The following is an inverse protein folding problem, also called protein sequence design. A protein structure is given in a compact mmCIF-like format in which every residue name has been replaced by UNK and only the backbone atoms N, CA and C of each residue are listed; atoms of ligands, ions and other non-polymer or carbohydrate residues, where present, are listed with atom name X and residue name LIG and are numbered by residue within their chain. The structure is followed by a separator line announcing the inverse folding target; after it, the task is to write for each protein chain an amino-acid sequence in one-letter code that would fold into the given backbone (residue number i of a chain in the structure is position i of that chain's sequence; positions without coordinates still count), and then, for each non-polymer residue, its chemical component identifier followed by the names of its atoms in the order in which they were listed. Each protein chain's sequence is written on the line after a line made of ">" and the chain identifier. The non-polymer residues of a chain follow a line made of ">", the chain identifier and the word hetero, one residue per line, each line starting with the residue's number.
data_IF_513169621808
#
_entry.id   IF_513169621808
#
_cell.length_a   1.000
_cell.length_b   1.000
_cell.length_c   1.000
_cell.angle_alpha   90.00
_cell.angle_beta   90.00
_cell.angle_gamma   90.00
#
_symmetry.space_group_name_H-M   'P 1'
#
loop_
_entity.id
_entity.type
_entity.pdbx_description
1 polymer ?
#
# COMPACT_ATOMS: atom_id res chain seq x y z
N UNK A 1 -13.42 131.74 18.74
CA UNK A 1 -13.12 131.08 19.71
C UNK A 1 -11.86 130.07 19.78
N UNK A 2 -11.23 129.48 21.05
CA UNK A 2 -9.73 129.58 20.63
C UNK A 2 -10.01 127.94 20.04
N UNK A 3 -8.64 127.97 19.17
CA UNK A 3 -8.20 126.44 18.50
C UNK A 3 -8.39 125.13 19.50
N UNK A 4 -7.61 125.35 20.45
CA UNK A 4 -7.56 124.14 22.06
C UNK A 4 -9.47 123.61 21.91
N UNK A 5 -10.89 124.37 21.71
CA UNK A 5 -12.08 123.67 22.15
C UNK A 5 -12.43 123.20 20.75
N UNK A 6 -11.85 123.73 19.62
CA UNK A 6 -12.63 123.18 18.47
C UNK A 6 -11.97 121.63 18.63
N UNK A 7 -10.73 121.04 19.12
CA UNK A 7 -9.72 120.07 18.99
C UNK A 7 -10.11 119.30 20.02
N UNK A 8 -10.60 119.56 21.07
CA UNK A 8 -11.03 118.74 22.64
C UNK A 8 -12.09 118.01 21.51
N UNK A 9 -13.18 118.76 20.85
CA UNK A 9 -14.58 118.53 20.58
C UNK A 9 -14.41 117.50 19.44
N UNK A 10 -13.85 117.60 18.70
CA UNK A 10 -13.20 116.77 17.66
C UNK A 10 -12.43 114.95 17.85
N UNK A 11 -11.77 115.35 18.93
CA UNK A 11 -11.16 114.01 19.67
C UNK A 11 -12.44 113.34 20.71
N UNK A 12 -13.40 114.24 21.26
CA UNK A 12 -14.31 113.83 21.61
C UNK A 12 -15.43 112.98 20.86
N UNK A 13 -15.42 112.77 20.04
CA UNK A 13 -16.50 112.71 18.82
C UNK A 13 -15.74 112.06 17.94
N UNK A 14 -14.52 111.83 17.68
CA UNK A 14 -13.74 110.66 17.13
C UNK A 14 -13.69 109.64 18.10
N UNK A 15 -13.30 109.65 19.60
CA UNK A 15 -13.34 108.58 20.71
C UNK A 15 -14.98 107.93 20.62
N UNK A 16 -16.26 108.35 20.56
CA UNK A 16 -17.35 108.04 20.27
C UNK A 16 -17.54 106.85 19.14
N UNK A 17 -17.33 107.40 18.13
CA UNK A 17 -17.13 107.26 16.48
C UNK A 17 -16.45 105.45 16.69
N UNK A 18 -15.15 105.88 17.33
CA UNK A 18 -14.23 104.11 17.60
C UNK A 18 -14.96 103.38 18.05
N UNK A 19 -15.64 103.41 19.59
CA UNK A 19 -16.37 103.25 20.42
C UNK A 19 -17.69 102.33 19.45
N UNK A 20 -18.37 102.95 18.89
CA UNK A 20 -19.27 102.66 18.16
C UNK A 20 -18.86 101.34 16.71
N UNK A 21 -17.60 101.78 16.17
CA UNK A 21 -16.95 100.97 15.37
C UNK A 21 -16.57 99.39 16.03
N UNK A 22 -15.98 100.01 17.20
CA UNK A 22 -15.59 98.18 17.45
C UNK A 22 -16.55 97.82 18.37
N UNK A 23 -17.65 98.44 18.91
CA UNK A 23 -18.91 97.91 19.73
C UNK A 23 -19.81 97.10 18.38
N UNK A 24 -19.84 97.17 16.84
CA UNK A 24 -20.67 96.86 15.48
C UNK A 24 -19.45 95.88 15.18
N UNK A 25 -18.13 96.11 15.27
CA UNK A 25 -17.11 94.68 14.87
C UNK A 25 -17.51 93.95 15.54
N UNK A 26 -17.16 93.70 17.14
CA UNK A 26 -17.32 93.16 18.18
C UNK A 26 -18.70 92.19 18.13
N UNK A 27 -19.47 92.92 18.17
CA UNK A 27 -21.18 92.09 17.51
C UNK A 27 -21.27 91.37 16.66
N UNK A 28 -20.66 91.88 14.75
CA UNK A 28 -20.57 91.11 14.32
C UNK A 28 -19.73 89.60 14.12
N UNK A 29 -18.56 90.03 14.71
CA UNK A 29 -17.32 88.79 14.65
C UNK A 29 -17.49 87.44 15.31
N UNK A 30 -19.04 87.88 16.19
CA UNK A 30 -19.17 86.19 16.90
C UNK A 30 -21.10 85.66 16.60
N UNK A 31 -21.11 85.84 15.07
CA UNK A 31 -21.73 85.20 14.55
C UNK A 31 -21.70 83.65 14.44
N UNK A 32 -21.42 83.17 15.84
CA UNK A 32 -21.16 81.31 15.79
C UNK A 32 -22.62 80.96 14.97
N UNK A 33 -22.27 79.88 14.18
CA UNK A 33 -23.30 79.32 13.78
C UNK A 33 -23.83 78.26 14.72
N UNK A 34 -24.76 78.77 15.73
CA UNK A 34 -25.31 78.18 16.54
C UNK A 34 -25.88 76.09 15.85
N UNK A 35 -25.37 75.75 15.49
CA UNK A 35 -25.41 74.30 14.94
C UNK A 35 -26.64 73.79 15.61
N UNK A 36 -27.71 73.71 15.54
CA UNK A 36 -28.76 73.41 16.35
C UNK A 36 -28.83 72.05 16.41
N UNK A 37 -29.66 71.29 17.50
CA UNK A 37 -29.94 70.12 17.55
C UNK A 37 -29.98 68.99 16.23
N UNK A 38 -30.90 69.74 15.23
CA UNK A 38 -31.58 69.35 13.90
C UNK A 38 -30.73 68.73 13.07
N UNK A 39 -29.21 69.41 12.68
CA UNK A 39 -28.51 69.92 11.64
C UNK A 39 -27.39 68.38 11.57
N UNK A 40 -27.45 67.57 12.25
CA UNK A 40 -26.88 66.39 12.33
C UNK A 40 -27.72 65.02 12.68
N UNK A 41 -27.84 64.26 12.10
CA UNK A 41 -28.16 62.78 12.16
C UNK A 41 -27.08 61.40 12.57
N UNK A 42 -27.52 60.82 13.72
CA UNK A 42 -27.11 59.79 14.54
C UNK A 42 -26.34 58.76 13.47
N UNK A 43 -24.66 58.66 13.40
CA UNK A 43 -24.32 57.23 12.23
C UNK A 43 -25.16 56.13 12.74
N UNK A 44 -25.78 55.32 11.20
CA UNK A 44 -25.69 53.85 11.37
C UNK A 44 -24.56 53.05 12.00
N UNK A 45 -24.81 52.29 13.30
CA UNK A 45 -23.27 51.91 13.74
C UNK A 45 -24.12 50.70 13.04
N UNK A 46 -23.06 49.55 12.69
CA UNK A 46 -23.43 48.40 12.39
C UNK A 46 -21.64 47.50 12.26
N UNK A 47 -22.59 46.08 13.13
CA UNK A 47 -20.53 45.08 12.95
C UNK A 47 -20.61 44.62 11.56
N UNK A 48 -19.12 44.72 10.94
CA UNK A 48 -18.88 44.05 9.86
C UNK A 48 -19.06 42.87 9.86
N UNK A 49 -19.54 42.14 8.90
CA UNK A 49 -20.14 40.99 7.98
C UNK A 49 -19.47 39.70 9.12
N UNK A 50 -20.43 38.96 9.40
CA UNK A 50 -20.27 37.34 10.86
C UNK A 50 -19.40 38.38 12.11
N UNK A 51 -19.47 39.54 12.49
CA UNK A 51 -19.23 40.49 14.01
C UNK A 51 -20.24 40.35 14.53
N UNK A 52 -20.27 40.23 15.76
CA UNK A 52 -21.88 40.19 16.70
C UNK A 52 -21.56 41.48 17.88
N UNK A 53 -22.89 42.31 17.84
CA UNK A 53 -22.14 43.62 18.98
C UNK A 53 -22.11 43.10 20.85
N UNK A 54 -21.10 42.91 21.28
CA UNK A 54 -21.25 42.57 22.43
C UNK A 54 -20.52 43.72 22.99
N UNK A 55 -21.27 43.62 24.67
CA UNK A 55 -20.61 45.15 24.90
C UNK A 55 -20.28 46.25 24.63
N UNK A 56 -20.87 46.54 23.46
CA UNK A 56 -20.16 47.43 22.63
C UNK A 56 -19.20 47.66 22.17
N UNK A 57 -18.71 46.25 21.55
CA UNK A 57 -17.67 45.97 20.31
C UNK A 57 -18.37 44.80 19.74
N UNK A 58 -17.94 45.56 18.47
CA UNK A 58 -18.03 44.00 17.46
C UNK A 58 -16.90 42.81 17.98
N UNK A 59 -17.52 41.84 18.34
CA UNK A 59 -17.21 40.46 18.53
C UNK A 59 -17.35 39.26 17.42
N UNK A 60 -16.51 38.46 17.26
CA UNK A 60 -16.63 37.16 16.74
C UNK A 60 -15.88 36.07 17.50
N UNK A 61 -16.22 35.29 17.76
CA UNK A 61 -15.87 34.34 18.81
C UNK A 61 -15.77 32.88 17.62
N UNK A 62 -14.72 32.45 18.04
CA UNK A 62 -14.79 30.65 17.34
C UNK A 62 -14.30 30.01 18.46
N UNK A 63 -14.85 28.56 17.89
CA UNK A 63 -14.78 27.86 19.03
C UNK A 63 -13.74 26.60 17.88
N UNK A 64 -12.63 26.18 18.97
CA UNK A 64 -12.19 25.09 18.83
C UNK A 64 -12.61 23.86 19.90
N UNK A 65 -12.22 22.59 19.32
CA UNK A 65 -11.72 21.18 20.20
C UNK A 65 -10.43 21.60 20.98
N UNK A 66 -10.00 20.80 22.20
CA UNK A 66 -9.13 20.81 22.61
C UNK A 66 -7.87 20.12 22.23
N UNK A 67 -6.70 20.60 22.23
CA UNK A 67 -5.26 20.25 21.51
C UNK A 67 -5.61 18.54 21.93
N UNK A 68 -4.96 18.10 20.96
CA UNK A 68 -4.19 16.37 20.50
C UNK A 68 -2.52 16.75 21.13
N UNK A 69 -2.44 15.48 21.70
CA UNK A 69 -0.77 14.94 21.98
C UNK A 69 -0.28 13.64 21.94
N UNK A 70 0.62 12.89 21.60
CA UNK A 70 1.16 11.57 21.35
C UNK A 70 2.40 11.32 22.84
N UNK A 71 1.45 10.46 23.57
CA UNK A 71 2.81 9.85 24.49
C UNK A 71 4.00 9.28 23.78
N UNK A 72 3.99 8.68 22.92
CA UNK A 72 4.98 7.76 21.44
C UNK A 72 4.15 8.78 20.27
N UNK A 73 5.33 9.20 19.00
CA UNK A 73 5.45 9.07 17.88
C UNK A 73 4.94 10.33 17.15
N UNK A 74 4.97 11.28 16.13
CA UNK A 74 4.48 12.27 15.70
C UNK A 74 3.44 12.57 15.86
N UNK A 75 2.78 13.80 15.70
CA UNK A 75 1.32 14.33 16.13
C UNK A 75 1.15 14.36 14.55
N UNK A 76 -0.06 13.92 13.95
CA UNK A 76 -0.60 14.29 12.42
C UNK A 76 -2.44 14.14 12.64
N UNK A 77 -2.65 15.23 12.72
CA UNK A 77 -4.25 15.76 13.38
C UNK A 77 -4.32 14.96 14.33
N UNK A 78 -5.57 14.36 14.51
CA UNK A 78 -5.76 13.61 15.92
C UNK A 78 -5.52 12.07 16.16
N UNK A 79 -4.50 12.12 15.09
CA UNK A 79 -3.66 10.40 15.17
C UNK A 79 -1.66 10.64 15.60
N UNK A 80 -1.75 9.43 15.87
CA UNK A 80 0.02 9.59 16.07
C UNK A 80 0.71 8.72 15.26
N UNK A 81 1.47 9.26 14.55
CA UNK A 81 2.32 8.06 13.65
C UNK A 81 3.27 8.18 14.36
N UNK A 82 3.35 6.60 14.55
CA UNK A 82 4.89 5.35 15.07
C UNK A 82 5.20 4.48 13.68
N UNK A 83 6.16 4.27 14.74
CA UNK A 83 7.72 3.56 13.65
C UNK A 83 7.58 2.36 15.16
N UNK A 84 7.81 1.62 14.00
CA UNK A 84 7.88 0.19 14.84
C UNK A 84 9.39 -0.68 14.15
N UNK A 85 10.22 -0.54 14.56
CA UNK A 85 11.72 -0.78 14.10
C UNK A 85 12.22 -2.34 14.43
N UNK A 86 12.46 -3.14 13.28
CA UNK A 86 13.18 -4.19 13.96
C UNK A 86 14.95 -4.44 13.08
N UNK A 87 15.33 -5.51 13.48
CA UNK A 87 16.87 -5.74 12.48
C UNK A 87 16.42 -6.97 11.45
N UNK A 88 17.18 -6.76 10.32
CA UNK A 88 17.07 -7.68 9.41
C UNK A 88 17.06 -9.56 9.80
N UNK A 89 16.55 -10.27 9.42
CA UNK A 89 16.49 -11.64 9.71
C UNK A 89 17.09 -12.50 8.93
N UNK A 90 17.91 -13.27 9.05
CA UNK A 90 18.71 -14.33 8.55
C UNK A 90 17.44 -15.09 7.93
N UNK A 91 17.50 -15.49 6.91
CA UNK A 91 16.18 -16.32 5.58
C UNK A 91 17.26 -17.12 4.73
N UNK A 92 17.10 -18.14 4.61
CA UNK A 92 16.89 -19.17 3.31
C UNK A 92 16.14 -19.15 2.32
N UNK A 93 15.94 -19.16 1.17
CA UNK A 93 15.28 -19.30 0.12
C UNK A 93 14.53 -20.66 0.24
N UNK A 94 13.48 -20.98 -0.35
CA UNK A 94 12.37 -22.15 -0.24
C UNK A 94 13.47 -23.77 -1.04
N UNK A 95 13.35 -24.18 -0.15
CA UNK A 95 13.89 -25.54 0.13
C UNK A 95 15.39 -25.82 -0.08
N UNK A 96 15.91 -24.59 1.41
CA UNK A 96 16.89 -24.86 1.56
C UNK A 96 17.29 -24.87 3.35
N UNK A 97 17.85 -25.05 4.21
CA UNK A 97 18.40 -24.80 5.18
C UNK A 97 19.37 -24.06 6.15
N UNK A 98 18.90 -23.73 6.74
CA UNK A 98 20.24 -22.83 7.32
C UNK A 98 21.47 -23.69 8.30
N UNK A 99 22.34 -23.54 8.12
CA UNK A 99 23.36 -24.78 9.01
C UNK A 99 24.41 -23.76 8.58
N UNK A 100 25.28 -23.79 10.10
CA UNK A 100 26.26 -22.49 9.74
C UNK A 100 26.63 -21.39 9.24
N UNK A 101 25.67 -20.83 9.41
CA UNK A 101 25.00 -19.16 9.10
C UNK A 101 25.55 -19.48 7.11
N UNK A 102 24.78 -20.32 6.69
CA UNK A 102 24.64 -20.82 5.29
C UNK A 102 23.34 -21.53 4.94
N UNK A 103 22.78 -21.10 3.73
CA UNK A 103 21.07 -21.84 3.13
C UNK A 103 21.89 -23.47 2.73
N UNK A 104 21.91 -24.77 2.96
CA UNK A 104 22.07 -25.92 2.68
C UNK A 104 20.94 -26.25 1.93
N UNK A 105 21.32 -26.22 0.33
CA UNK A 105 20.15 -27.37 -0.29
C UNK A 105 20.68 -29.31 0.00
N UNK A 106 19.93 -29.40 -0.21
CA UNK A 106 20.15 -31.14 -0.19
C UNK A 106 19.14 -31.48 -1.30
N UNK A 107 19.43 -32.74 -2.49
CA UNK A 107 18.83 -33.56 -3.27
C UNK A 107 19.32 -34.60 -2.99
N UNK A 108 18.94 -35.97 -3.76
CA UNK A 108 19.57 -37.09 -4.11
C UNK A 108 20.57 -36.88 -5.26
N UNK A 109 21.45 -37.82 -5.11
CA UNK A 109 22.15 -37.95 -6.32
C UNK A 109 21.43 -38.76 -7.69
N UNK A 110 21.85 -38.59 -8.89
CA UNK A 110 21.21 -39.10 -10.00
C UNK A 110 22.39 -40.05 -10.25
N UNK A 111 21.46 -41.00 -11.33
CA UNK A 111 22.31 -41.62 -12.32
C UNK A 111 22.49 -40.96 -13.53
N UNK A 112 23.48 -40.88 -14.24
CA UNK A 112 23.67 -40.22 -15.43
C UNK A 112 22.65 -40.88 -16.79
N UNK A 113 22.42 -39.91 -17.76
CA UNK A 113 21.41 -40.05 -18.65
C UNK A 113 21.62 -41.47 -19.47
N UNK A 114 20.24 -42.00 -19.36
CA UNK A 114 19.91 -43.80 -19.67
C UNK A 114 20.44 -44.19 -18.71
N UNK A 115 20.43 -44.06 -17.34
CA UNK A 115 20.63 -45.09 -16.56
C UNK A 115 19.91 -45.54 -15.47
N UNK A 116 19.11 -46.34 -14.99
CA UNK A 116 18.68 -46.45 -13.97
C UNK A 116 19.19 -46.95 -12.75
N UNK A 117 18.70 -45.97 -11.57
CA UNK A 117 19.38 -46.20 -10.04
C UNK A 117 18.66 -47.14 -9.35
N UNK A 118 19.05 -48.83 -9.27
CA UNK A 118 19.02 -49.71 -8.52
C UNK A 118 19.53 -49.90 -7.79
N UNK A 119 18.91 -49.63 -6.54
CA UNK A 119 19.64 -50.17 -4.81
C UNK A 119 20.76 -49.39 -4.64
N UNK A 120 20.71 -48.22 -5.55
CA UNK A 120 21.75 -46.99 -5.33
C UNK A 120 22.76 -47.23 -5.80
N UNK A 121 22.96 -48.16 -7.03
CA UNK A 121 23.88 -48.10 -8.23
C UNK A 121 23.27 -47.53 -9.47
N UNK A 122 24.29 -47.56 -10.19
CA UNK A 122 23.68 -47.25 -11.43
C UNK A 122 23.62 -48.47 -12.55
N UNK A 123 22.45 -48.54 -13.35
CA UNK A 123 22.48 -49.39 -14.49
C UNK A 123 21.97 -49.12 -15.52
N UNK A 124 22.78 -49.56 -16.71
CA UNK A 124 22.40 -49.74 -18.20
C UNK A 124 20.68 -50.76 -18.17
N UNK A 125 19.90 -50.10 -18.97
CA UNK A 125 18.73 -50.68 -19.30
C UNK A 125 18.75 -51.09 -20.99
N UNK A 126 18.09 -51.64 -21.49
CA UNK A 126 17.51 -52.55 -22.39
C UNK A 126 16.39 -53.04 -22.61
N UNK A 127 15.70 -53.23 -23.66
CA UNK A 127 14.34 -54.14 -23.59
C UNK A 127 15.06 -55.43 -23.99
N UNK A 128 14.03 -56.59 -22.97
CA UNK A 128 14.28 -57.84 -23.64
C UNK A 128 13.66 -58.18 -24.50
N UNK A 129 14.08 -59.58 -25.24
CA UNK A 129 13.87 -60.13 -26.43
C UNK A 129 12.66 -61.12 -25.46
N UNK A 130 11.85 -61.39 -26.42
CA UNK A 130 10.43 -62.07 -25.91
C UNK A 130 10.60 -63.41 -26.84
N UNK A 131 10.67 -64.68 -26.20
CA UNK A 131 10.78 -65.83 -26.87
C UNK A 131 9.38 -66.56 -26.43
N UNK A 132 9.01 -67.24 -27.59
CA UNK A 132 7.71 -68.42 -27.18
C UNK A 132 8.85 -69.52 -27.10
N UNK A 133 8.12 -70.96 -26.23
CA UNK A 133 8.69 -72.27 -26.17
C UNK A 133 8.47 -72.59 -27.69
N UNK A 134 8.60 -74.32 -27.91
CA UNK A 134 8.80 -74.30 -28.86
C UNK A 134 6.77 -75.12 -29.46
N UNK A 135 7.06 -74.85 -30.62
CA UNK A 135 5.52 -74.65 -30.99
C UNK A 135 4.03 -73.51 -30.59
N UNK A 136 5.20 -72.87 -30.44
CA UNK A 136 3.75 -71.60 -29.99
C UNK A 136 4.67 -70.42 -30.70
N UNK A 137 3.73 -69.30 -31.24
CA UNK A 137 4.31 -67.91 -32.27
C UNK A 137 3.63 -67.11 -31.16
N UNK A 138 5.02 -65.53 -31.13
CA UNK A 138 4.55 -64.82 -30.85
C UNK A 138 3.56 -63.49 -31.50
N UNK A 139 2.62 -63.63 -30.80
CA UNK A 139 1.66 -62.24 -31.33
C UNK A 139 1.02 -61.64 -30.32
N UNK A 140 1.00 -59.90 -30.41
CA UNK A 140 1.11 -59.34 -29.49
C UNK A 140 1.37 -59.46 -28.52
N UNK A 141 2.34 -59.98 -28.29
CA UNK A 141 3.38 -59.59 -26.59
C UNK A 141 3.14 -60.92 -25.93
N UNK A 142 2.50 -61.91 -26.50
CA UNK A 142 1.79 -63.18 -26.04
C UNK A 142 2.45 -64.49 -27.10
N UNK A 143 2.67 -65.52 -26.11
CA UNK A 143 2.76 -66.54 -26.99
C UNK A 143 1.37 -67.32 -27.03
N UNK A 144 0.87 -68.09 -28.57
CA UNK A 144 0.48 -68.84 -28.87
C UNK A 144 0.53 -70.12 -29.20
N UNK A 145 -0.48 -71.35 -29.18
CA UNK A 145 -0.35 -72.59 -30.01
C UNK A 145 -0.33 -72.22 -31.45
N UNK A 146 0.37 -72.32 -32.45
CA UNK A 146 -0.56 -72.47 -33.96
C UNK A 146 -1.16 -73.48 -34.47
N UNK A 147 -2.81 -73.07 -34.53
CA UNK A 147 -3.38 -73.67 -35.44
C UNK A 147 -3.63 -73.99 -36.68
N UNK A 148 -3.57 -75.07 -37.76
CA UNK A 148 -3.64 -74.79 -39.13
C UNK A 148 -5.30 -75.17 -39.78
N UNK A 149 -5.65 -74.34 -39.95
CA UNK A 149 -7.75 -74.74 -39.24
C UNK A 149 -7.75 -73.89 -41.14
N UNK A 150 -8.69 -74.52 -41.77
CA UNK A 150 -9.27 -74.32 -43.18
C UNK A 150 -10.60 -73.44 -42.68
N UNK A 151 -10.93 -72.10 -43.59
CA UNK A 151 -11.84 -71.20 -43.27
C UNK A 151 -12.92 -71.75 -43.27
N UNK A 152 -13.43 -72.95 -43.57
CA UNK A 152 -14.69 -73.60 -43.74
C UNK A 152 -14.54 -74.89 -42.99
N UNK A 153 -13.82 -74.87 -41.62
CA UNK A 153 -14.18 -75.83 -40.63
C UNK A 153 -14.65 -75.30 -39.68
N UNK A 154 -15.58 -76.61 -39.04
CA UNK A 154 -16.46 -76.90 -38.65
C UNK A 154 -16.43 -75.82 -37.18
N UNK A 155 -15.14 -75.69 -36.56
CA UNK A 155 -14.14 -75.53 -35.31
C UNK A 155 -14.18 -73.76 -35.44
N UNK A 156 -14.18 -73.21 -36.75
CA UNK A 156 -13.89 -71.62 -36.89
C UNK A 156 -15.24 -71.22 -37.61
N UNK A 157 -16.01 -72.00 -38.10
CA UNK A 157 -17.53 -71.66 -37.91
C UNK A 157 -18.72 -71.56 -37.17
N UNK A 158 -18.41 -72.24 -35.93
CA UNK A 158 -18.98 -72.56 -35.01
C UNK A 158 -18.71 -71.35 -33.97
N UNK A 159 -17.60 -70.96 -33.99
CA UNK A 159 -17.05 -70.44 -32.43
C UNK A 159 -16.00 -69.34 -33.87
N UNK A 160 -16.26 -68.19 -34.31
CA UNK A 160 -15.58 -67.59 -34.99
C UNK A 160 -14.38 -65.92 -33.97
N UNK A 161 -15.22 -66.02 -33.68
CA UNK A 161 -14.99 -65.08 -32.36
C UNK A 161 -13.61 -65.95 -31.35
N UNK A 162 -13.74 -66.70 -31.47
CA UNK A 162 -12.59 -67.20 -30.10
C UNK A 162 -11.16 -67.27 -30.92
N UNK A 163 -11.05 -67.57 -32.45
CA UNK A 163 -10.25 -67.28 -33.49
C UNK A 163 -9.61 -65.98 -33.82
N UNK A 164 -8.45 -65.78 -34.09
CA UNK A 164 -7.79 -64.74 -34.42
C UNK A 164 -6.59 -65.25 -35.55
N UNK A 165 -6.50 -64.57 -37.06
CA UNK A 165 -5.91 -65.16 -37.77
C UNK A 165 -4.31 -64.48 -37.57
N UNK A 166 -3.41 -65.45 -37.74
CA UNK A 166 -2.08 -64.45 -37.81
C UNK A 166 -1.23 -64.10 -38.99
N UNK A 167 -1.61 -65.66 -39.88
CA UNK A 167 -1.38 -65.46 -41.33
C UNK A 167 -2.33 -66.56 -41.91
N UNK A 168 -3.64 -65.66 -42.82
CA UNK A 168 -4.44 -66.26 -43.00
C UNK A 168 -4.36 -66.93 -44.46
N UNK A 169 -3.70 -66.61 -45.32
CA UNK A 169 -3.17 -66.74 -46.49
C UNK A 169 -2.50 -68.07 -46.73
N UNK A 170 -2.06 -68.64 -45.58
CA UNK A 170 -1.56 -69.91 -45.05
C UNK A 170 -2.57 -70.81 -43.85
N UNK A 171 -3.60 -69.88 -44.05
CA UNK A 171 -4.56 -70.83 -42.78
C UNK A 171 -4.16 -71.00 -41.47
N UNK A 172 -3.48 -70.45 -41.05
CA UNK A 172 -2.83 -70.02 -39.63
C UNK A 172 -3.55 -69.41 -38.46
N UNK A 173 -3.53 -69.94 -37.44
CA UNK A 173 -4.87 -69.41 -36.41
C UNK A 173 -4.52 -69.32 -35.25
N UNK A 174 -4.96 -68.18 -34.13
CA UNK A 174 -4.31 -68.77 -32.82
C UNK A 174 -5.74 -68.54 -31.79
N UNK A 175 -5.56 -69.57 -31.02
CA UNK A 175 -7.05 -69.19 -30.09
C UNK A 175 -7.07 -68.51 -28.90
N UNK A 176 -7.77 -67.02 -28.88
CA UNK A 176 -7.32 -66.32 -27.74
C UNK A 176 -7.68 -66.30 -26.46
N UNK A 177 -7.96 -67.47 -26.43
CA UNK A 177 -8.10 -67.59 -24.66
C UNK A 177 -6.48 -69.41 -24.56
N UNK A 178 -5.67 -69.55 -25.16
CA UNK A 178 -4.78 -70.48 -24.95
C UNK A 178 -3.42 -69.33 -25.27
N UNK A 179 -3.57 -68.34 -24.51
CA UNK A 179 -1.83 -67.26 -24.28
C UNK A 179 -1.90 -67.69 -23.05
N UNK A 180 -0.37 -67.71 -23.61
CA UNK A 180 0.99 -67.74 -21.93
C UNK A 180 1.87 -66.69 -22.87
N UNK A 181 2.28 -66.36 -21.02
CA UNK A 181 3.30 -65.34 -21.36
C UNK A 181 4.44 -65.55 -21.93
N UNK A 182 5.37 -64.96 -22.97
CA UNK A 182 6.60 -65.02 -23.44
C UNK A 182 7.72 -65.32 -22.50
N UNK A 183 8.94 -65.97 -22.54
CA UNK A 183 10.28 -65.94 -21.90
C UNK A 183 10.83 -64.60 -22.15
N UNK A 184 11.61 -64.06 -21.03
CA UNK A 184 12.26 -62.76 -21.61
C UNK A 184 13.78 -63.45 -21.35
N UNK A 185 14.48 -62.83 -22.74
CA UNK A 185 15.97 -63.20 -22.80
C UNK A 185 16.82 -61.30 -22.73
N UNK A 186 17.95 -62.05 -22.60
CA UNK A 186 18.60 -60.27 -22.52
C UNK A 186 19.34 -60.53 -24.09
N UNK A 187 19.27 -59.44 -24.99
CA UNK A 187 20.02 -59.49 -26.14
C UNK A 187 21.17 -59.46 -25.88
N UNK A 188 21.66 -58.73 -25.01
CA UNK A 188 23.26 -58.51 -24.98
C UNK A 188 23.94 -59.39 -23.76
N UNK A 189 25.12 -59.91 -24.01
CA UNK A 189 25.96 -60.31 -23.00
C UNK A 189 25.73 -59.23 -21.61
N UNK A 190 25.80 -60.15 -20.61
CA UNK A 190 25.77 -59.71 -19.26
C UNK A 190 25.02 -58.99 -18.48
N UNK A 191 23.67 -58.91 -19.18
CA UNK A 191 22.55 -57.90 -18.81
C UNK A 191 21.74 -59.56 -18.05
N UNK A 192 21.02 -58.81 -17.16
CA UNK A 192 20.34 -59.37 -16.45
C UNK A 192 18.48 -59.15 -16.61
N UNK A 193 17.86 -60.11 -16.83
CA UNK A 193 16.28 -58.92 -16.69
C UNK A 193 15.71 -59.48 -15.31
N UNK A 194 15.12 -58.03 -15.01
CA UNK A 194 14.28 -57.37 -13.80
C UNK A 194 13.43 -57.05 -14.04
N UNK A 195 12.36 -58.27 -13.18
CA UNK A 195 10.83 -58.50 -13.46
C UNK A 195 10.22 -57.74 -13.29
N UNK A 196 10.65 -56.84 -12.30
CA UNK A 196 10.33 -55.64 -11.21
C UNK A 196 9.83 -54.38 -12.53
N UNK A 197 10.94 -53.92 -13.06
CA UNK A 197 11.07 -52.74 -14.23
C UNK A 197 10.49 -53.64 -15.55
N UNK A 198 10.37 -55.00 -15.57
CA UNK A 198 10.38 -55.15 -17.47
C UNK A 198 11.58 -55.53 -17.84
N UNK A 199 12.72 -54.98 -17.86
CA UNK A 199 13.55 -54.61 -18.55
C UNK A 199 15.26 -55.85 -18.54
N UNK A 200 16.23 -55.77 -19.35
CA UNK A 200 17.28 -56.26 -18.70
C UNK A 200 18.07 -54.90 -18.72
N UNK A 201 19.10 -55.52 -17.63
CA UNK A 201 19.46 -54.03 -16.60
C UNK A 201 20.87 -54.84 -16.29
N UNK A 202 22.37 -53.92 -16.54
CA UNK A 202 23.42 -54.36 -16.26
C UNK A 202 23.80 -53.28 -15.33
N UNK A 203 24.58 -53.82 -14.15
CA UNK A 203 25.44 -52.57 -13.14
C UNK A 203 26.73 -52.13 -14.04
N UNK A 204 26.19 -50.31 -13.96
CA UNK A 204 27.39 -49.59 -14.91
C UNK A 204 28.29 -49.50 -14.22
N UNK A 205 29.53 -48.82 -14.36
CA UNK A 205 30.69 -48.67 -13.43
C UNK A 205 30.41 -46.75 -13.32
N UNK A 206 29.50 -46.64 -13.61
CA UNK A 206 29.22 -44.85 -13.53
C UNK A 206 28.64 -44.90 -12.64
N UNK A 207 29.59 -43.43 -11.66
CA UNK A 207 29.28 -42.80 -10.50
C UNK A 207 27.96 -42.60 -10.72
N UNK A 208 27.52 -42.09 -9.67
CA UNK A 208 26.01 -41.27 -9.35
C UNK A 208 26.68 -39.75 -9.48
N UNK A 209 25.78 -38.96 -10.39
CA UNK A 209 26.17 -37.33 -10.40
C UNK A 209 24.99 -36.83 -9.96
N UNK A 210 25.63 -35.44 -9.58
CA UNK A 210 24.18 -34.01 -8.98
C UNK A 210 24.01 -32.94 -10.32
N UNK A 211 23.51 -32.26 -10.36
CA UNK A 211 22.88 -31.27 -11.10
C UNK A 211 24.09 -29.98 -10.83
N UNK A 212 24.22 -29.60 -12.18
CA UNK A 212 25.33 -28.52 -12.36
C UNK A 212 24.82 -27.69 -11.33
N UNK A 213 26.41 -27.00 -10.47
CA UNK A 213 26.41 -26.21 -8.86
C UNK A 213 26.10 -27.16 -7.69
N UNK A 214 25.96 -28.33 -7.84
CA UNK A 214 25.92 -28.89 -6.81
C UNK A 214 27.21 -30.46 -6.23
N UNK A 215 27.60 -30.31 -4.97
CA UNK A 215 28.54 -31.21 -5.07
C UNK A 215 28.56 -32.18 -4.42
N UNK A 216 28.28 -33.94 -4.54
CA UNK A 216 28.35 -35.18 -4.16
C UNK A 216 28.79 -35.14 -2.88
N UNK A 217 28.65 -35.48 -1.96
CA UNK A 217 28.42 -35.61 -0.72
C UNK A 217 28.15 -36.52 0.01
N UNK A 218 28.65 -38.48 0.51
CA UNK A 218 28.04 -39.13 1.13
C UNK A 218 26.67 -39.40 0.29
N UNK A 219 26.82 -39.61 -0.50
CA UNK A 219 25.46 -39.41 -2.36
C UNK A 219 24.22 -38.93 -1.82
N UNK A 220 24.59 -37.49 -1.65
CA UNK A 220 23.63 -37.04 -1.54
C UNK A 220 24.30 -35.78 -1.99
N UNK A 221 23.38 -34.54 -2.80
CA UNK A 221 23.99 -33.56 -3.76
C UNK A 221 24.01 -32.21 -2.84
N UNK A 222 25.23 -31.81 -2.14
CA UNK A 222 24.89 -30.21 -1.45
C UNK A 222 25.52 -28.86 -2.36
N UNK A 223 24.14 -28.36 -1.44
CA UNK A 223 25.05 -26.87 -2.56
C UNK A 223 24.97 -25.78 -1.25
N UNK A 224 26.06 -25.03 -0.82
CA UNK A 224 25.77 -23.70 -0.33
C UNK A 224 25.46 -22.26 -0.49
N UNK A 225 24.77 -21.81 -0.27
CA UNK A 225 24.08 -20.06 -0.54
C UNK A 225 24.50 -19.61 0.64
N UNK A 226 24.70 -18.42 0.31
CA UNK A 226 24.62 -17.37 1.50
C UNK A 226 23.23 -16.34 1.55
N UNK A 227 23.28 -16.49 2.88
CA UNK A 227 21.63 -16.42 3.68
C UNK A 227 21.06 -14.70 3.27
N UNK A 228 20.10 -15.03 3.27
CA UNK A 228 19.79 -13.69 2.33
C UNK A 228 18.45 -12.71 3.59
N UNK A 229 19.26 -11.47 3.54
CA UNK A 229 18.43 -10.75 4.44
C UNK A 229 17.41 -10.43 4.13
N UNK A 230 16.03 -10.34 5.07
CA UNK A 230 14.74 -10.09 4.62
C UNK A 230 14.05 -9.21 6.15
N UNK A 231 12.64 -8.96 5.73
CA UNK A 231 12.00 -8.28 7.23
C UNK A 231 10.86 -9.35 7.46
N UNK A 232 10.98 -9.35 8.64
CA UNK A 232 9.78 -9.95 9.20
C UNK A 232 8.28 -9.99 8.85
N UNK A 233 7.77 -10.85 8.88
CA UNK A 233 6.32 -10.78 8.55
C UNK A 233 5.75 -9.19 8.72
N UNK A 234 5.00 -8.37 7.93
CA UNK A 234 4.56 -7.59 7.85
C UNK A 234 5.38 -5.82 8.03
N UNK A 235 6.66 -6.37 8.30
CA UNK A 235 7.96 -5.15 7.37
C UNK A 235 7.93 -4.66 6.57
N UNK A 236 8.23 -3.09 6.63
CA UNK A 236 9.02 -2.98 4.80
C UNK A 236 10.34 -2.71 5.35
N UNK A 237 11.17 -3.36 3.99
CA UNK A 237 12.59 -2.83 4.56
C UNK A 237 13.11 -1.03 4.15
N UNK A 238 13.58 -0.48 5.21
CA UNK A 238 14.81 0.80 5.52
C UNK A 238 15.69 0.85 5.20
N UNK A 239 16.29 0.45 4.09
CA UNK A 239 17.80 0.18 4.21
C UNK A 239 18.53 -0.96 4.67
N UNK A 240 19.11 -1.27 5.94
CA UNK A 240 19.90 -2.20 6.79
C UNK A 240 18.29 -2.46 8.40
N UNK A 241 17.01 -1.73 7.99
CA UNK A 241 16.57 -2.16 9.36
C UNK A 241 14.75 -2.18 8.59
N UNK A 242 14.31 -2.76 9.54
CA UNK A 242 13.06 -3.08 8.77
C UNK A 242 11.87 -2.52 9.78
N UNK A 243 10.71 -1.25 8.82
CA UNK A 243 10.01 -0.77 10.16
C UNK A 243 8.61 -1.28 8.91
N UNK A 244 7.88 -0.79 10.28
CA UNK A 244 5.94 -1.02 10.34
C UNK A 244 5.47 0.43 10.62
N UNK A 245 4.88 1.12 10.02
CA UNK A 245 4.27 2.38 10.47
C UNK A 245 2.96 2.35 11.07
N UNK A 246 2.81 2.51 11.63
CA UNK A 246 1.16 2.54 12.73
C UNK A 246 0.74 3.51 12.64
N UNK A 247 -0.75 3.93 13.09
CA UNK A 247 -0.85 4.91 13.62
C UNK A 247 -2.14 4.76 14.48
N UNK A 248 -1.85 5.52 15.79
CA UNK A 248 -2.58 4.76 17.46
C UNK A 248 -3.27 6.27 17.17
N UNK A 249 -4.81 6.16 18.18
CA UNK A 249 -5.83 7.27 18.82
C UNK A 249 -4.56 8.63 19.59
N UNK A 250 -4.36 9.79 18.86
CA UNK A 250 -3.76 10.41 20.17
C UNK A 250 -4.62 10.98 21.54
N UNK A 251 -3.93 11.51 22.18
CA UNK A 251 -4.67 11.42 23.59
C UNK A 251 -5.08 13.18 23.28
N UNK A 252 -5.92 13.66 24.03
CA UNK A 252 -6.53 15.07 24.45
C UNK A 252 -5.40 15.83 25.57
N UNK A 253 -5.01 16.62 25.13
CA UNK A 253 -4.24 17.81 26.35
C UNK A 253 -4.78 17.81 27.69
N UNK A 254 -4.45 16.96 28.71
CA UNK A 254 -4.83 16.94 29.96
C UNK A 254 -4.21 18.80 30.66
N UNK A 255 -3.14 18.79 30.31
CA UNK A 255 -2.61 20.17 30.74
C UNK A 255 -3.16 21.38 30.86
N UNK A 256 -3.84 22.10 31.82
CA UNK A 256 -4.39 22.98 31.75
C UNK A 256 -4.25 24.23 31.23
N UNK A 257 -2.51 24.58 31.08
CA UNK A 257 -1.64 25.51 30.99
C UNK A 257 -1.36 24.98 29.03
N UNK A 258 -2.01 23.96 28.67
CA UNK A 258 -1.39 24.20 27.12
C UNK A 258 -2.80 23.26 26.50
N UNK A 259 -4.16 23.41 26.65
CA UNK A 259 -5.19 22.18 26.45
C UNK A 259 -5.28 23.00 25.09
N UNK A 260 -5.49 24.22 24.64
CA UNK A 260 -5.71 24.85 23.64
C UNK A 260 -4.82 24.88 22.58
N UNK A 261 -5.29 24.83 21.36
CA UNK A 261 -4.40 25.69 20.07
C UNK A 261 -3.97 26.93 20.63
N UNK A 262 -2.72 27.18 19.62
CA UNK A 262 -1.90 28.31 19.44
C UNK A 262 -2.78 29.41 19.12
N UNK A 263 -3.28 30.24 19.96
CA UNK A 263 -4.53 31.64 19.82
C UNK A 263 -5.41 30.97 20.24
N UNK A 264 -5.90 30.03 21.46
CA UNK A 264 -6.70 30.36 21.56
C UNK A 264 -6.88 29.76 23.42
N UNK A 265 -7.92 30.71 24.07
CA UNK A 265 -8.02 30.64 25.79
C UNK A 265 -8.71 29.41 25.92
N UNK A 266 -8.77 28.68 26.82
CA UNK A 266 -9.29 27.83 27.73
C UNK A 266 -10.36 28.45 28.53
N UNK A 267 -11.69 28.31 28.17
CA UNK A 267 -12.84 28.73 28.81
C UNK A 267 -14.18 28.15 28.50
N UNK A 268 -14.91 27.68 29.70
CA UNK A 268 -16.57 26.79 29.69
C UNK A 268 -16.18 25.48 28.97
N UNK A 269 -14.97 25.13 29.57
CA UNK A 269 -14.58 23.51 28.86
C UNK A 269 -14.10 23.65 27.47
N UNK A 270 -13.89 24.73 26.50
CA UNK A 270 -13.97 25.07 25.29
C UNK A 270 -12.31 26.00 25.14
N UNK A 271 -12.06 25.42 23.91
CA UNK A 271 -10.93 26.67 23.31
C UNK A 271 -11.36 27.95 22.51
N UNK A 272 -11.46 28.80 23.00
CA UNK A 272 -12.12 29.70 22.73
C UNK A 272 -11.20 31.32 21.77
N UNK A 273 -11.32 31.36 20.29
CA UNK A 273 -10.12 32.92 19.83
C UNK A 273 -11.56 33.65 20.02
N UNK A 274 -11.48 35.18 20.72
CA UNK A 274 -12.57 35.90 20.01
C UNK A 274 -11.38 36.70 19.33
N UNK A 275 -11.86 37.38 18.49
CA UNK A 275 -11.60 38.31 17.63
C UNK A 275 -12.52 39.95 17.77
N UNK A 276 -11.93 41.08 17.61
CA UNK A 276 -12.60 42.40 17.85
C UNK A 276 -12.38 42.96 16.57
N UNK A 277 -13.23 43.86 16.07
CA UNK A 277 -12.99 45.30 15.48
C UNK A 277 -13.84 45.97 15.91
N UNK A 278 -14.06 47.26 15.02
CA UNK A 278 -14.49 48.85 14.82
C UNK A 278 -15.77 49.00 14.33
N UNK A 279 -16.57 49.09 14.73
CA UNK A 279 -17.76 49.34 13.74
C UNK A 279 -17.76 50.39 12.48
N UNK A 280 -18.78 50.06 11.69
CA UNK A 280 -19.12 50.32 10.23
C UNK A 280 -19.79 51.15 10.88
N UNK A 281 -19.40 52.82 10.41
CA UNK A 281 -20.54 54.02 10.25
C UNK A 281 -20.60 54.18 8.97
N UNK A 282 -22.14 53.93 8.64
CA UNK A 282 -23.19 54.41 7.24
C UNK A 282 -23.68 55.33 7.67
N UNK A 283 -23.95 56.27 6.42
CA UNK A 283 -25.16 57.93 6.70
C UNK A 283 -26.08 57.70 5.40
N UNK A 284 -26.90 57.77 5.46
CA UNK A 284 -27.97 58.34 4.64
C UNK A 284 -27.73 59.35 3.55
N UNK A 285 -27.89 59.02 1.83
CA UNK A 285 -27.76 59.54 0.97
C UNK A 285 -27.92 60.57 1.13
N UNK A 286 -27.33 61.81 0.83
CA UNK A 286 -27.05 63.26 1.08
C UNK A 286 -26.55 63.76 2.64
N UNK A 287 -25.55 62.69 3.21
CA UNK A 287 -24.99 63.51 4.35
C UNK A 287 -23.87 62.83 4.61
N UNK A 288 -22.58 63.39 4.77
CA UNK A 288 -21.51 63.20 4.77
C UNK A 288 -20.87 62.82 6.37
N UNK A 289 -20.18 61.56 6.55
CA UNK A 289 -19.62 60.70 7.64
C UNK A 289 -18.91 61.96 8.35
N UNK A 290 -18.84 61.73 9.99
CA UNK A 290 -17.63 62.51 10.24
C UNK A 290 -17.77 62.45 11.99
N UNK A 291 -16.45 61.22 11.79
CA UNK A 291 -16.56 60.56 13.13
C UNK A 291 -17.92 59.65 13.40
N UNK A 292 -18.84 60.02 14.45
CA UNK A 292 -20.24 59.43 14.89
C UNK A 292 -21.52 59.97 14.47
N UNK A 293 -20.96 60.59 13.90
CA UNK A 293 -22.44 61.97 13.10
C UNK A 293 -22.12 61.89 11.67
N UNK A 294 -23.46 62.11 11.11
CA UNK A 294 -23.68 62.68 9.65
C UNK A 294 -24.93 63.98 9.53
N UNK A 295 -23.77 64.79 8.93
CA UNK A 295 -24.01 66.13 8.65
C UNK A 295 -24.11 66.10 6.97
N UNK A 296 -25.79 66.89 7.24
CA UNK A 296 -26.16 67.40 5.97
C UNK A 296 -25.12 67.94 4.89
N UNK A 297 -25.21 67.74 3.50
CA UNK A 297 -23.99 68.28 2.79
C UNK A 297 -24.91 69.37 2.08
#
# INVERSE_FOLDING_TARGET
>A
MNNKKRNAIICGVLSAILMIIITLISTNMFKEVKIKKSDFIKATKECPYSYEDKDGKCTKTTISEVGYECKTGTLAGNTCITFDTKALVKSCPRGSRLINNKCLYEQNSICPTGEKDINNECHSTEEANLTCESGKTLHKKKCYPLHILVPSSQELTDHPEDYEAVDAANNKYIKKNEATNPNHTCPTAGFTYNTTLNLCTKKSNNPKVCVAGFKLENNKCTKYVDVQLSCPQGYDRNDNTCERKSRIKAEKIKDENNKCPKNYEFKDNQCIKTQTKEYIYSCPNGFKLKEDKCYKM
#
